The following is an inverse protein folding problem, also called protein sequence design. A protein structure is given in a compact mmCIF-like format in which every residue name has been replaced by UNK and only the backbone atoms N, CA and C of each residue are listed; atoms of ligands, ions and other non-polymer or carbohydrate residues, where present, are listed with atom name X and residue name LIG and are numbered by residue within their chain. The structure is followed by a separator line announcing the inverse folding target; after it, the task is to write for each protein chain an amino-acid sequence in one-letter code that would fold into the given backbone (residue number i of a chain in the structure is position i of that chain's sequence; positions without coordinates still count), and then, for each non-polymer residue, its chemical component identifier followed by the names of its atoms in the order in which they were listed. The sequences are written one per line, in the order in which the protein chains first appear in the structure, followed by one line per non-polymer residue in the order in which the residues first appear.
data_IF_173488312237
#
_entry.id   IF_173488312237
#
_cell.length_a   1.000
_cell.length_b   1.000
_cell.length_c   1.000
_cell.angle_alpha   90.00
_cell.angle_beta   90.00
_cell.angle_gamma   90.00
#
_symmetry.space_group_name_H-M   'P 1'
#
loop_
_entity.id
_entity.type
_entity.pdbx_description
1 polymer ?
#
# COMPACT_ATOMS: atom_id res chain seq x y z
N UNK A 1 15.22 2.68 21.47
CA UNK A 1 15.32 2.06 19.98
C UNK A 1 14.62 3.06 18.93
N UNK A 2 15.68 3.76 18.08
CA UNK A 2 15.44 4.28 16.66
C UNK A 2 14.34 3.98 16.70
N UNK A 3 13.11 5.08 15.95
CA UNK A 3 11.90 4.69 15.27
C UNK A 3 12.35 3.76 14.11
N UNK A 4 13.29 4.34 14.18
CA UNK A 4 13.56 3.81 12.30
C UNK A 4 14.45 1.98 12.48
N UNK A 5 14.79 1.71 13.52
CA UNK A 5 15.30 0.58 13.55
C UNK A 5 13.84 -0.70 13.68
N UNK A 6 13.02 0.13 14.48
CA UNK A 6 11.70 -0.38 15.48
C UNK A 6 10.83 -0.73 13.84
N UNK A 7 10.63 0.52 12.87
CA UNK A 7 10.06 0.51 11.71
C UNK A 7 10.99 -0.82 10.71
N UNK A 8 12.15 -1.12 10.96
CA UNK A 8 13.17 -2.29 10.01
C UNK A 8 12.49 -3.55 10.28
N UNK A 9 12.72 -3.55 11.53
CA UNK A 9 12.27 -5.22 11.95
C UNK A 9 10.56 -5.20 11.82
N UNK A 10 9.96 -4.35 12.14
CA UNK A 10 8.36 -4.52 11.56
C UNK A 10 7.87 -5.11 10.10
N UNK A 11 8.65 -4.11 9.77
CA UNK A 11 8.51 -4.41 8.27
C UNK A 11 9.24 -5.49 7.89
N UNK A 12 10.10 -6.22 7.72
CA UNK A 12 10.70 -7.44 7.61
C UNK A 12 9.91 -8.78 8.56
N UNK A 13 9.41 -8.50 9.34
CA UNK A 13 8.23 -9.49 10.20
C UNK A 13 6.95 -9.62 9.67
N UNK A 14 6.67 -8.34 8.60
CA UNK A 14 5.60 -8.47 7.77
C UNK A 14 5.86 -9.43 6.60
N UNK A 15 6.80 -8.94 6.30
CA UNK A 15 7.32 -10.00 4.79
C UNK A 15 7.30 -10.75 4.84
N UNK A 16 7.97 -11.57 5.90
CA UNK A 16 8.00 -12.96 6.32
C UNK A 16 6.35 -13.37 6.84
N UNK A 17 6.06 -13.16 7.56
CA UNK A 17 4.33 -13.33 7.51
C UNK A 17 3.76 -13.48 6.28
N UNK A 18 3.73 -12.55 5.37
CA UNK A 18 3.10 -12.18 4.10
C UNK A 18 3.11 -13.86 3.39
N UNK A 19 4.35 -13.72 3.09
CA UNK A 19 5.12 -14.94 2.55
C UNK A 19 4.63 -16.28 2.75
N UNK A 20 4.19 -16.73 4.34
CA UNK A 20 3.68 -17.53 5.06
C UNK A 20 2.24 -17.86 4.43
N UNK A 21 1.52 -16.55 4.71
CA UNK A 21 -0.20 -16.30 4.04
C UNK A 21 -0.03 -16.40 2.06
N UNK A 22 0.81 -16.02 1.39
CA UNK A 22 0.82 -16.28 0.35
C UNK A 22 0.74 -17.98 0.10
N UNK A 23 1.77 -18.62 0.53
CA UNK A 23 2.07 -20.25 0.71
C UNK A 23 1.02 -20.93 1.18
N UNK A 24 0.57 -20.61 2.06
CA UNK A 24 -0.88 -21.07 2.66
C UNK A 24 -2.05 -21.03 1.65
N UNK A 25 -2.37 -19.79 0.86
CA UNK A 25 -3.52 -19.57 0.14
C UNK A 25 -3.21 -20.24 -1.10
N UNK A 26 -2.35 -20.38 -1.80
CA UNK A 26 -2.03 -21.14 -2.67
C UNK A 26 -2.22 -22.71 -2.69
N UNK A 27 -1.35 -23.19 -1.47
CA UNK A 27 -1.83 -24.38 -1.32
C UNK A 27 -2.87 -24.81 -0.57
N UNK A 28 -4.26 -23.82 -0.43
CA UNK A 28 -5.30 -24.20 0.19
C UNK A 28 -6.27 -23.77 -0.72
N UNK A 29 -5.85 -23.27 -1.92
CA UNK A 29 -6.88 -22.83 -2.64
C UNK A 29 -7.90 -23.93 -3.37
N UNK A 30 -9.50 -23.35 -2.99
CA UNK A 30 -10.00 -24.45 -3.58
C UNK A 30 -10.65 -24.60 -4.82
N UNK A 31 -10.35 -23.52 -5.59
CA UNK A 31 -10.65 -23.61 -7.12
C UNK A 31 -9.27 -23.50 -7.99
N UNK A 32 -9.05 -25.33 -8.61
CA UNK A 32 -8.40 -25.70 -8.99
C UNK A 32 -8.22 -25.33 -10.27
N UNK A 33 -9.66 -24.92 -10.68
CA UNK A 33 -9.49 -24.91 -12.34
C UNK A 33 -9.13 -23.25 -12.96
N UNK A 34 -9.28 -22.42 -11.84
CA UNK A 34 -8.08 -21.52 -11.78
C UNK A 34 -7.30 -20.95 -10.55
N UNK A 35 -5.77 -21.17 -10.94
CA UNK A 35 -5.30 -21.96 -9.88
C UNK A 35 -4.62 -20.25 -9.20
N UNK A 36 -4.52 -20.02 -7.69
CA UNK A 36 -4.35 -19.48 -7.50
C UNK A 36 -2.54 -19.30 -7.70
N UNK A 37 -1.84 -17.90 -7.49
CA UNK A 37 -0.29 -17.93 -8.10
C UNK A 37 0.55 -17.26 -6.95
N UNK A 38 1.70 -17.35 -7.15
CA UNK A 38 2.54 -15.66 -6.63
C UNK A 38 2.36 -14.65 -7.47
N UNK A 39 1.90 -14.48 -8.82
CA UNK A 39 1.94 -13.76 -9.60
C UNK A 39 0.39 -13.01 -9.02
N UNK A 40 -0.37 -13.25 -8.20
CA UNK A 40 -1.84 -12.65 -7.78
C UNK A 40 -1.46 -11.31 -6.59
N UNK A 41 -0.22 -11.92 -5.85
CA UNK A 41 0.35 -10.85 -4.73
C UNK A 41 1.00 -9.79 -5.11
N UNK A 42 1.38 -9.35 -5.93
CA UNK A 42 2.89 -8.36 -6.27
C UNK A 42 2.07 -6.91 -6.29
N UNK A 43 0.89 -6.65 -6.32
CA UNK A 43 0.67 -5.18 -5.54
C UNK A 43 0.51 -5.52 -3.98
N UNK A 44 -0.08 -6.56 -3.31
CA UNK A 44 0.25 -6.24 -2.15
C UNK A 44 2.18 -6.12 -1.42
N UNK A 45 2.85 -7.13 -2.48
CA UNK A 45 4.05 -7.24 -2.14
C UNK A 45 4.41 -6.00 -2.39
N UNK A 46 4.12 -4.97 -3.32
CA UNK A 46 4.64 -3.23 -3.51
C UNK A 46 3.57 -2.21 -2.97
N UNK A 47 2.90 -2.63 -2.02
CA UNK A 47 2.62 -2.17 -0.80
C UNK A 47 3.38 -2.31 0.20
N UNK A 48 3.94 -3.19 0.87
CA UNK A 48 4.56 -3.76 1.87
C UNK A 48 6.20 -3.09 1.67
N UNK A 49 6.68 -3.27 0.53
CA UNK A 49 8.20 -2.19 0.55
C UNK A 49 7.43 -0.77 0.03
N UNK A 50 6.84 -0.47 -0.08
CA UNK A 50 6.29 0.58 -0.01
C UNK A 50 6.44 1.64 1.58
N UNK A 51 6.40 0.49 2.44
CA UNK A 51 6.59 0.82 3.68
C UNK A 51 7.60 1.58 4.02
N UNK A 52 8.67 1.18 3.47
CA UNK A 52 10.28 1.40 3.65
C UNK A 52 10.39 2.70 3.15
N UNK A 53 9.62 3.55 2.76
CA UNK A 53 10.14 4.85 1.52
C UNK A 53 8.91 5.55 2.37
N UNK A 54 8.09 6.31 3.37
CA UNK A 54 7.20 7.33 3.48
C UNK A 54 6.83 7.92 2.70
N UNK A 55 8.29 8.76 1.71
CA UNK A 55 8.40 9.52 0.50
C UNK A 55 7.93 8.96 -0.82
N UNK A 56 7.91 7.37 -0.92
CA UNK A 56 7.72 6.57 -2.06
C UNK A 56 6.36 6.08 -1.74
N UNK A 57 5.36 5.99 -0.63
CA UNK A 57 4.47 5.36 -0.89
C UNK A 57 3.33 5.85 -2.28
N UNK A 58 2.98 5.11 -3.10
CA UNK A 58 1.55 5.29 -4.48
C UNK A 58 1.09 6.69 -3.37
N UNK A 59 1.00 7.85 -4.40
CA UNK A 59 0.10 9.05 -3.73
C UNK A 59 -1.35 8.74 -4.22
N UNK A 60 -1.89 7.63 -2.90
CA UNK A 60 -3.07 7.22 -3.32
C UNK A 60 -4.06 7.76 -1.61
N UNK A 61 -3.50 8.18 -0.87
CA UNK A 61 -3.87 8.60 0.38
C UNK A 61 -3.43 10.44 0.57
N UNK A 62 -4.86 11.15 0.00
CA UNK A 62 -4.62 12.43 0.39
C UNK A 62 -4.45 12.38 1.47
N UNK A 63 -3.44 12.37 2.15
CA UNK A 63 -2.53 13.18 3.58
C UNK A 63 -3.07 14.32 3.01
N UNK A 64 -4.08 14.81 4.01
CA UNK A 64 -4.51 16.67 3.77
C UNK A 64 -3.11 17.47 4.13
N UNK A 65 -2.51 17.22 3.01
CA UNK A 65 -0.95 18.39 3.17
C UNK A 65 -1.47 19.69 2.65
N UNK A 66 -0.90 20.68 3.54
CA UNK A 66 -0.78 21.39 3.17
C UNK A 66 -0.44 21.84 1.86
N UNK A 67 -1.02 23.20 0.97
CA UNK A 67 -0.18 23.65 -0.31
C UNK A 67 1.21 23.74 -0.20
N UNK A 68 2.30 23.94 0.64
CA UNK A 68 3.43 24.18 1.00
C UNK A 68 4.25 22.46 0.87
N UNK A 69 3.48 21.43 1.57
CA UNK A 69 4.10 20.12 1.24
C UNK A 69 3.23 19.82 -0.27
N UNK A 70 3.29 20.05 -1.07
CA UNK A 70 2.85 19.38 -2.01
C UNK A 70 1.06 19.16 -2.31
N UNK A 71 0.41 19.40 -1.40
CA UNK A 71 -0.65 19.67 -1.58
C UNK A 71 -1.79 19.98 -2.76
N UNK A 72 -2.75 19.74 -3.13
CA UNK A 72 -3.89 20.18 -4.28
C UNK A 72 -3.66 21.44 -3.71
N UNK A 73 -3.24 22.34 -4.85
CA UNK A 73 -3.44 23.99 -4.55
C UNK A 73 -4.55 24.74 -5.39
N UNK A 74 -5.10 23.84 -5.82
CA UNK A 74 -6.80 24.23 -6.48
C UNK A 74 -8.05 23.97 -5.65
N UNK A 75 -8.71 24.42 -5.00
CA UNK A 75 -10.32 24.22 -5.04
C UNK A 75 -10.99 24.39 -6.45
N UNK A 76 -11.87 22.71 -6.43
CA UNK A 76 -12.65 23.05 -7.65
C UNK A 76 -14.10 23.72 -7.18
N UNK A 77 -14.18 24.74 -7.37
CA UNK A 77 -15.30 25.75 -6.90
C UNK A 77 -15.79 25.82 -8.54
N UNK A 78 -16.77 24.04 -8.50
CA UNK A 78 -18.25 24.41 -9.37
C UNK A 78 -19.12 25.45 -9.03
N UNK A 79 -19.11 26.39 -9.53
CA UNK A 79 -20.21 27.38 -9.12
C UNK A 79 -21.77 26.73 -9.54
N UNK A 80 -22.02 26.70 -8.44
CA UNK A 80 -23.58 26.12 -8.91
C UNK A 80 -24.22 27.04 -10.64
N UNK A 81 -24.57 26.47 -11.78
CA UNK A 81 -25.14 27.27 -12.75
C UNK A 81 -26.00 28.11 -12.30
N UNK A 82 -25.86 29.64 -12.32
CA UNK A 82 -27.26 30.52 -12.08
C UNK A 82 -28.68 30.26 -13.04
N UNK A 83 -29.40 30.76 -12.32
CA UNK A 83 -30.41 30.50 -12.99
C UNK A 83 -30.73 31.39 -13.88
#
# INVERSE_FOLDING_TARGET
MDNEDARRRFISELWQRFEQLQAWAVENWPDQEHPLSSADFVESRKEILGLRSPSQAPAGQPVDREPEQGGAQYVDLNPAPWP
#
